data_IF_422195664756
#
_entry.id   IF_422195664756
#
_cell.length_a   1.000
_cell.length_b   1.000
_cell.length_c   1.000
_cell.angle_alpha   90.00
_cell.angle_beta   90.00
_cell.angle_gamma   90.00
#
_symmetry.space_group_name_H-M   'P 1'
#
loop_
_entity.id
_entity.type
_entity.pdbx_description
1 polymer ?
#
# COMPACT_ATOMS: atom_id res chain seq x y z
N UNK A 1 20.87 -13.04 -11.96
CA UNK A 1 20.65 -12.50 -10.78
C UNK A 1 19.70 -13.37 -9.33
N UNK A 2 20.37 -13.20 -8.21
CA UNK A 2 19.71 -14.62 -7.29
C UNK A 2 19.26 -13.22 -6.20
N UNK A 3 18.10 -13.54 -6.12
CA UNK A 3 16.89 -12.48 -4.82
C UNK A 3 18.04 -12.62 -3.47
N UNK A 4 18.49 -13.11 -2.90
CA UNK A 4 19.22 -13.14 -1.97
C UNK A 4 20.51 -14.49 -1.61
N UNK A 5 21.25 -14.03 -0.85
CA UNK A 5 22.30 -14.52 -0.49
C UNK A 5 22.59 -15.89 0.00
N UNK A 6 21.39 -16.36 0.67
CA UNK A 6 20.95 -17.47 1.16
C UNK A 6 19.43 -18.18 1.10
N UNK A 7 19.59 -19.75 1.13
CA UNK A 7 18.93 -20.30 1.20
C UNK A 7 17.20 -19.83 2.19
N UNK A 8 17.94 -19.62 3.10
CA UNK A 8 17.06 -19.71 4.74
C UNK A 8 16.17 -18.21 4.42
N UNK A 9 16.88 -17.33 3.48
CA UNK A 9 16.53 -15.84 3.10
C UNK A 9 15.16 -15.94 2.16
N UNK A 10 15.03 -17.28 1.35
CA UNK A 10 15.06 -17.08 0.32
C UNK A 10 13.65 -17.78 0.97
N UNK A 11 13.41 -19.01 1.51
CA UNK A 11 12.07 -19.72 2.19
C UNK A 11 11.80 -18.89 3.08
N UNK A 12 12.37 -17.83 4.12
CA UNK A 12 11.40 -16.78 5.21
C UNK A 12 10.79 -16.08 4.21
N UNK A 13 11.42 -15.45 3.19
CA UNK A 13 10.71 -14.61 2.19
C UNK A 13 9.45 -14.88 2.10
N UNK A 14 9.21 -16.23 1.24
CA UNK A 14 7.86 -16.96 0.79
C UNK A 14 6.96 -17.34 2.06
N UNK A 15 7.60 -17.98 3.35
CA UNK A 15 6.74 -18.22 4.95
C UNK A 15 6.41 -16.68 4.49
N UNK A 16 6.76 -15.57 5.06
CA UNK A 16 5.80 -14.16 5.16
C UNK A 16 5.31 -14.16 4.05
N UNK A 17 5.61 -14.29 3.01
CA UNK A 17 4.10 -13.28 1.60
C UNK A 17 2.82 -14.56 2.05
N UNK A 18 3.03 -15.76 2.56
CA UNK A 18 2.06 -16.86 2.32
C UNK A 18 1.39 -17.02 3.90
N UNK A 19 2.10 -15.96 4.92
CA UNK A 19 1.76 -16.83 6.20
C UNK A 19 0.58 -15.95 6.94
N UNK A 20 -0.80 -16.98 6.82
CA UNK A 20 -2.28 -15.84 6.92
C UNK A 20 -2.19 -15.33 8.01
N UNK A 21 -1.38 -15.34 8.96
CA UNK A 21 -1.16 -14.70 10.74
C UNK A 21 -0.51 -13.51 10.12
N UNK A 22 -0.21 -13.11 8.98
CA UNK A 22 0.55 -11.77 8.39
C UNK A 22 -0.85 -10.95 7.74
N UNK A 23 -1.24 -9.67 8.24
CA UNK A 23 -2.42 -9.26 7.06
C UNK A 23 -1.56 -8.20 6.38
N UNK A 24 -1.58 -7.85 5.29
CA UNK A 24 -1.08 -7.38 4.25
C UNK A 24 -2.01 -5.99 4.61
N UNK A 25 -2.62 -5.77 4.99
CA UNK A 25 -3.15 -4.54 5.53
C UNK A 25 -2.69 -3.35 6.17
N UNK A 26 -2.01 -4.50 7.32
CA UNK A 26 -1.64 -4.23 8.56
C UNK A 26 -0.18 -3.71 7.98
N UNK A 27 0.67 -4.22 7.28
CA UNK A 27 1.73 -3.72 6.90
C UNK A 27 1.84 -2.62 5.93
N UNK A 28 0.43 -2.13 4.84
CA UNK A 28 0.44 -1.13 4.45
C UNK A 28 0.20 -0.06 5.67
N UNK A 29 -0.33 0.05 6.35
CA UNK A 29 -0.76 1.04 7.56
C UNK A 29 0.60 1.34 8.36
N UNK A 30 1.49 0.26 8.53
CA UNK A 30 2.75 0.53 9.25
C UNK A 30 3.81 1.98 7.62
N UNK A 31 3.37 1.34 6.51
CA UNK A 31 3.98 1.93 5.55
C UNK A 31 3.45 3.58 5.84
N UNK A 32 1.96 3.27 5.44
CA UNK A 32 1.37 4.99 5.77
C UNK A 32 1.90 5.76 6.47
N UNK A 33 1.68 5.43 8.02
CA UNK A 33 2.26 5.62 9.39
C UNK A 33 3.67 6.19 9.67
N UNK A 34 4.84 5.15 8.70
CA UNK A 34 5.88 6.03 8.70
C UNK A 34 6.43 7.41 7.49
N UNK A 35 5.42 7.21 6.93
CA UNK A 35 5.11 8.12 5.49
C UNK A 35 4.72 9.32 6.50
N UNK A 36 3.51 9.30 6.93
CA UNK A 36 3.22 10.27 7.67
C UNK A 36 3.96 11.22 8.75
N UNK A 37 4.79 10.42 9.53
CA UNK A 37 6.17 10.74 10.30
C UNK A 37 7.47 11.69 9.34
N UNK A 38 7.46 11.00 8.46
CA UNK A 38 8.68 11.84 7.50
C UNK A 38 8.01 12.79 7.26
N UNK A 39 6.62 13.09 6.48
CA UNK A 39 6.21 13.97 6.11
C UNK A 39 5.79 15.47 6.99
N UNK A 40 6.09 15.09 8.55
CA UNK A 40 6.24 16.26 9.47
C UNK A 40 7.34 16.83 9.15
N UNK A 41 8.51 16.67 8.57
CA UNK A 41 9.82 17.23 8.21
C UNK A 41 9.16 18.44 7.25
N UNK A 42 8.30 18.49 6.60
CA UNK A 42 8.09 19.16 5.10
C UNK A 42 6.51 20.26 5.56
N UNK A 43 6.66 21.45 5.37
CA UNK A 43 5.43 22.30 5.95
C UNK A 43 4.62 22.38 4.83
N UNK A 44 4.81 21.97 3.66
CA UNK A 44 3.81 22.22 2.67
C UNK A 44 4.23 20.39 1.49
N UNK A 45 2.91 19.86 1.47
CA UNK A 45 2.64 18.49 0.93
C UNK A 45 2.09 18.20 -0.42
N UNK A 46 2.39 17.96 -1.30
CA UNK A 46 1.88 17.22 -2.34
C UNK A 46 1.14 15.71 -2.29
N UNK A 47 -0.39 15.79 -2.09
CA UNK A 47 -0.75 14.29 -1.83
C UNK A 47 -1.36 13.98 -3.79
N UNK A 48 -0.41 13.40 -4.35
CA UNK A 48 -1.01 12.58 -5.35
C UNK A 48 -1.71 11.28 -4.98
N UNK A 49 -3.03 11.01 -6.20
CA UNK A 49 -3.95 9.96 -5.87
C UNK A 49 -4.20 9.87 -7.43
N UNK A 50 -3.71 8.39 -7.60
CA UNK A 50 -4.37 7.87 -9.07
C UNK A 50 -4.98 6.23 -8.52
N UNK A 51 -5.21 5.53 -9.52
CA UNK A 51 -5.91 4.01 -9.62
C UNK A 51 -5.17 3.59 -10.64
N UNK A 52 -4.62 2.39 -10.30
CA UNK A 52 -3.93 1.49 -11.19
C UNK A 52 -4.75 0.23 -10.82
N UNK A 53 -4.16 -0.71 -12.22
CA UNK A 53 -4.42 -1.97 -12.25
C UNK A 53 -2.98 -2.93 -12.01
N UNK A 54 -3.49 -3.96 -11.12
CA UNK A 54 -2.34 -4.72 -11.29
C UNK A 54 -3.02 -6.12 -11.84
N UNK A 55 -2.57 -6.71 -13.13
CA UNK A 55 -3.46 -7.90 -13.80
C UNK A 55 -2.25 -8.86 -13.72
N UNK A 56 -3.20 -10.15 -13.49
CA UNK A 56 -2.36 -11.31 -13.67
C UNK A 56 -2.90 -12.28 -14.88
N UNK A 57 -2.17 -12.97 -15.11
CA UNK A 57 -2.55 -13.80 -16.73
C UNK A 57 -2.18 -15.31 -16.47
N UNK A 58 -1.59 -15.59 -14.86
CA UNK A 58 -1.41 -17.02 -14.98
C UNK A 58 -2.74 -17.39 -13.88
N UNK A 59 -3.12 -18.82 -14.29
CA UNK A 59 -3.52 -19.68 -13.68
C UNK A 59 -3.86 -20.02 -11.80
N UNK A 60 -2.87 -19.46 -10.83
CA UNK A 60 -3.04 -19.35 -9.42
C UNK A 60 -3.62 -18.44 -8.82
N UNK A 61 -3.74 -17.42 -10.32
CA UNK A 61 -4.40 -15.97 -9.42
C UNK A 61 -5.66 -15.60 -10.15
N UNK A 62 -6.12 -16.61 -10.76
CA UNK A 62 -7.37 -16.34 -11.30
C UNK A 62 -8.53 -16.83 -10.95
N UNK A 63 -8.66 -17.84 -10.21
CA UNK A 63 -9.83 -17.91 -9.18
C UNK A 63 -10.70 -16.86 -8.47
N UNK A 64 -9.37 -16.35 -7.58
CA UNK A 64 -9.27 -15.06 -6.37
C UNK A 64 -9.63 -13.91 -7.12
N UNK A 65 -9.69 -13.37 -7.86
CA UNK A 65 -8.82 -12.12 -8.78
C UNK A 65 -10.61 -11.47 -9.65
N UNK A 66 -10.45 -10.60 -10.02
CA UNK A 66 -11.39 -9.50 -10.36
C UNK A 66 -11.67 -9.50 -12.02
N UNK A 67 -12.62 -8.72 -12.95
CA UNK A 67 -12.43 -8.87 -14.14
C UNK A 67 -11.74 -7.07 -13.95
N UNK A 68 -10.90 -6.67 -14.91
CA UNK A 68 -9.79 -5.34 -14.90
C UNK A 68 -9.99 -5.41 -16.31
N UNK A 69 -9.98 -6.20 -17.12
CA UNK A 69 -9.73 -6.21 -18.65
C UNK A 69 -10.97 -6.39 -19.52
N UNK A 70 -10.90 -6.54 -20.64
CA UNK A 70 -11.84 -7.47 -21.96
C UNK A 70 -11.34 -8.74 -22.12
N UNK A 71 -10.24 -8.94 -21.53
CA UNK A 71 -8.91 -10.36 -22.33
C UNK A 71 -9.49 -11.01 -20.93
N UNK A 72 -10.85 -12.41 -21.48
CA UNK A 72 -10.79 -13.23 -20.09
C UNK A 72 -9.99 -14.32 -19.77
N UNK A 73 -8.65 -14.20 -20.04
CA UNK A 73 -7.26 -14.94 -19.71
C UNK A 73 -6.76 -13.81 -18.56
N UNK A 74 -6.96 -12.52 -18.39
CA UNK A 74 -6.47 -11.79 -17.12
C UNK A 74 -7.47 -11.02 -15.92
N UNK A 75 -6.84 -11.68 -15.06
CA UNK A 75 -7.55 -10.76 -13.81
C UNK A 75 -6.65 -10.02 -13.19
N UNK A 76 -7.53 -9.14 -12.06
CA UNK A 76 -6.78 -8.34 -11.66
C UNK A 76 -7.49 -7.93 -10.18
N UNK A 77 -6.98 -6.61 -9.74
CA UNK A 77 -7.27 -5.85 -8.81
C UNK A 77 -6.57 -4.39 -9.14
N UNK A 78 -8.17 -3.62 -8.98
CA UNK A 78 -7.71 -1.85 -8.85
C UNK A 78 -6.81 -1.91 -7.53
N UNK A 79 -6.04 -1.19 -7.46
CA UNK A 79 -5.34 -0.80 -6.25
C UNK A 79 -5.19 0.81 -6.70
N UNK A 80 -5.93 1.37 -5.89
CA UNK A 80 -6.13 3.33 -5.31
C UNK A 80 -5.11 3.42 -4.91
N UNK A 81 -3.90 4.31 -5.12
CA UNK A 81 -2.86 5.15 -4.67
C UNK A 81 -3.61 6.24 -4.30
N UNK A 82 -4.00 6.71 -3.15
CA UNK A 82 -4.33 7.80 -2.01
C UNK A 82 -4.33 7.74 -0.82
N UNK A 83 -4.60 8.77 -0.08
CA UNK A 83 -4.69 8.78 0.89
C UNK A 83 -6.27 8.07 1.55
N UNK A 84 -6.06 7.02 2.47
CA UNK A 84 -7.00 6.16 2.66
C UNK A 84 -8.58 6.95 3.22
N UNK A 85 -9.54 6.73 2.55
CA UNK A 85 -10.84 7.78 2.55
C UNK A 85 -11.56 7.48 3.86
N UNK A 86 -11.01 6.61 4.85
CA UNK A 86 -10.85 6.66 6.45
C UNK A 86 -10.04 7.51 7.02
N UNK A 87 -9.26 8.25 6.87
CA UNK A 87 -8.13 9.07 7.43
C UNK A 87 -8.88 10.17 7.79
N UNK A 88 -10.43 10.32 8.11
CA UNK A 88 -10.94 11.78 8.53
C UNK A 88 -10.11 12.37 9.95
N UNK A 89 -9.38 11.33 10.62
CA UNK A 89 -8.65 11.60 11.94
C UNK A 89 -7.68 12.21 11.58
N UNK A 90 -6.80 12.66 10.99
CA UNK A 90 -5.54 12.71 9.88
C UNK A 90 -5.40 14.27 9.66
N UNK A 91 -6.35 14.90 8.91
CA UNK A 91 -7.25 15.95 9.02
C UNK A 91 -6.98 17.41 10.01
N UNK A 92 -7.79 16.49 10.61
CA UNK A 92 -7.70 16.96 12.45
C UNK A 92 -5.94 16.61 13.20
N UNK A 93 -5.03 16.21 12.71
CA UNK A 93 -3.93 15.90 13.08
C UNK A 93 -2.88 17.41 13.03
N UNK A 94 -3.29 17.41 11.36
CA UNK A 94 -2.46 19.03 10.89
C UNK A 94 -3.01 20.30 10.83
N UNK A 95 -4.53 20.34 11.07
CA UNK A 95 -5.26 21.77 11.18
C UNK A 95 -4.57 21.88 12.88
N UNK A 96 -3.97 21.21 13.67
CA UNK A 96 -3.70 21.86 14.91
C UNK A 96 -2.17 21.97 15.25
N UNK A 97 -1.43 22.53 13.80
CA UNK A 97 -0.21 22.65 13.74
C UNK A 97 0.00 24.00 12.94
N UNK A 98 -1.45 24.20 11.86
CA UNK A 98 -1.48 25.30 11.26
C UNK A 98 -2.07 26.08 11.45
N UNK A 99 -2.65 26.03 12.58
CA UNK A 99 -3.22 27.39 13.26
C UNK A 99 -2.54 27.77 14.86
N UNK A 100 -1.34 27.58 15.32
CA UNK A 100 -0.79 27.98 16.36
C UNK A 100 0.66 29.17 15.58
N UNK A 101 -0.16 30.11 14.89
CA UNK A 101 0.47 31.41 14.67
C UNK A 101 -0.70 32.47 15.32
N UNK A 102 -0.35 32.91 16.51
CA UNK A 102 -1.12 33.87 17.34
C UNK A 102 -0.58 35.37 16.71
N UNK A 103 -1.10 36.17 15.49
CA UNK A 103 -1.04 37.42 15.17
C UNK A 103 -1.97 38.18 16.30
#
# INVERSE_FOLDING_TARGET
MKSSQSTAQVEGAYRLIRNPSVSPQAVAEAGFTATARACEAHPLLLALEDTTTINFSHSTAFDDQGNTTTNLKTRGLLADRGIPQGVKKWWYMCGIAANADPG
#
